data_IF_290100611577
#
_entry.id   IF_290100611577
#
_cell.length_a   1.000
_cell.length_b   1.000
_cell.length_c   1.000
_cell.angle_alpha   90.00
_cell.angle_beta   90.00
_cell.angle_gamma   90.00
#
_symmetry.space_group_name_H-M   'P 1'
#
loop_
_entity.id
_entity.type
_entity.pdbx_description
1 polymer ?
#
# COMPACT_ATOMS: atom_id res chain seq x y z
N UNK A 1 7.83 -5.12 -5.94
CA UNK A 1 7.64 -4.05 -5.97
C UNK A 1 6.57 -3.86 -5.76
N UNK A 2 6.40 -3.36 -4.17
CA UNK A 2 4.79 -3.15 -3.72
C UNK A 2 3.79 -2.29 -4.48
N UNK A 3 3.80 -0.84 -4.69
CA UNK A 3 3.07 -0.52 -5.84
C UNK A 3 2.52 -0.88 -6.95
N UNK A 4 3.73 -1.25 -7.66
CA UNK A 4 3.36 -2.40 -9.09
C UNK A 4 2.52 -3.60 -8.80
N UNK A 5 2.85 -4.36 -7.62
CA UNK A 5 2.76 -5.47 -7.73
C UNK A 5 0.95 -5.13 -7.26
N UNK A 6 0.60 -4.15 -6.43
CA UNK A 6 -0.80 -3.52 -6.54
C UNK A 6 -1.57 -3.15 -7.66
N UNK A 7 -0.57 -2.71 -8.47
CA UNK A 7 -0.78 -2.07 -9.81
C UNK A 7 -1.20 -3.36 -10.62
N UNK A 8 -0.58 -4.47 -10.70
CA UNK A 8 -0.50 -6.16 -11.39
C UNK A 8 -2.16 -6.18 -10.98
N UNK A 9 -2.04 -6.51 -9.50
CA UNK A 9 -3.31 -6.91 -8.80
C UNK A 9 -4.79 -5.78 -9.03
N UNK A 10 -4.85 -5.12 -9.67
CA UNK A 10 -5.74 -3.83 -10.28
C UNK A 10 -5.84 -2.65 -9.27
N UNK A 11 -4.78 -3.00 -8.29
CA UNK A 11 -5.26 -1.23 -7.35
C UNK A 11 -4.18 -0.63 -7.51
N UNK A 12 -4.51 1.00 -8.13
CA UNK A 12 -3.63 1.58 -8.00
C UNK A 12 -3.44 2.38 -6.87
N UNK A 13 -2.20 2.57 -6.55
CA UNK A 13 -1.37 3.27 -4.88
C UNK A 13 -0.46 4.43 -5.31
N UNK A 14 -0.46 5.37 -4.94
CA UNK A 14 0.74 6.10 -4.68
C UNK A 14 1.95 5.58 -3.84
N UNK A 15 3.29 5.80 -4.25
CA UNK A 15 3.74 5.66 -3.17
C UNK A 15 5.10 6.42 -2.51
N UNK A 16 5.57 6.65 -1.64
CA UNK A 16 6.41 7.67 -1.31
C UNK A 16 8.10 6.85 -1.63
N UNK A 17 9.26 7.51 -2.33
CA UNK A 17 10.49 6.79 -1.76
C UNK A 17 11.32 7.85 -1.62
N UNK A 18 12.51 7.12 -1.25
CA UNK A 18 13.81 8.34 -0.84
C UNK A 18 14.22 9.10 -1.93
N UNK A 19 14.48 10.43 -1.85
CA UNK A 19 14.79 11.11 -0.83
C UNK A 19 13.07 11.71 -0.17
N UNK A 20 12.00 11.53 -0.54
CA UNK A 20 10.97 11.82 -0.02
C UNK A 20 10.41 11.41 1.41
N UNK A 21 11.38 10.37 1.84
CA UNK A 21 10.96 9.86 2.85
C UNK A 21 12.92 9.74 3.63
N UNK A 22 12.74 10.38 4.94
CA UNK A 22 14.06 10.72 5.33
C UNK A 22 14.70 9.51 6.06
N UNK A 23 13.88 8.09 6.28
CA UNK A 23 14.19 6.56 6.27
C UNK A 23 14.39 5.68 5.86
N UNK A 24 14.62 6.53 4.11
CA UNK A 24 15.00 5.32 3.29
C UNK A 24 13.78 4.44 3.23
N UNK A 25 13.20 4.13 3.91
CA UNK A 25 11.67 3.42 3.64
C UNK A 25 11.05 3.77 3.14
N UNK A 26 10.27 3.30 1.71
CA UNK A 26 9.37 3.18 0.54
C UNK A 26 8.30 2.68 1.24
N UNK A 27 7.18 3.38 1.15
CA UNK A 27 5.52 3.38 1.56
C UNK A 27 4.48 3.50 0.50
N UNK A 28 3.55 3.02 1.14
CA UNK A 28 2.28 3.23 0.47
C UNK A 28 1.27 4.25 0.57
N UNK A 29 1.12 5.40 -0.24
CA UNK A 29 0.19 6.17 0.08
C UNK A 29 -1.07 5.66 -0.17
N UNK A 30 -2.24 5.93 0.65
CA UNK A 30 -3.25 5.21 0.27
C UNK A 30 -4.49 6.56 0.32
N UNK A 31 -5.50 6.76 -0.26
CA UNK A 31 -6.49 7.79 -0.49
C UNK A 31 -7.40 7.61 -0.34
N UNK A 32 -7.81 8.16 0.96
CA UNK A 32 -9.29 7.38 1.21
C UNK A 32 -10.42 7.75 0.20
N UNK A 33 -11.44 8.03 0.26
CA UNK A 33 -12.99 8.51 -0.13
C UNK A 33 -13.90 8.34 0.41
N UNK A 34 -15.23 8.87 0.95
CA UNK A 34 -16.02 8.84 1.70
C UNK A 34 -17.29 8.11 0.87
N UNK A 35 -16.91 7.69 -0.58
CA UNK A 35 -18.28 6.83 -1.24
C UNK A 35 -17.92 5.31 -1.52
N UNK A 36 -16.36 5.30 -0.84
CA UNK A 36 -16.07 3.57 -0.73
C UNK A 36 -17.23 2.93 -0.02
N UNK A 37 -17.60 1.70 -0.50
CA UNK A 37 -18.29 0.78 0.20
C UNK A 37 -17.36 -0.30 0.77
N UNK A 38 -17.80 -0.83 2.13
CA UNK A 38 -16.98 -1.78 3.10
C UNK A 38 -16.27 -2.94 2.84
N UNK A 39 -17.24 -3.33 1.46
CA UNK A 39 -16.64 -4.75 0.55
C UNK A 39 -15.30 -3.93 -0.30
N UNK A 40 -15.52 -2.55 -1.07
CA UNK A 40 -14.55 -2.31 -1.50
C UNK A 40 -13.04 -1.84 -0.70
N UNK A 41 -13.82 -1.19 0.36
CA UNK A 41 -12.51 -1.03 1.81
C UNK A 41 -11.80 -3.07 1.96
N UNK A 42 -12.66 -3.59 2.01
CA UNK A 42 -12.11 -4.89 2.23
C UNK A 42 -11.43 -5.84 1.44
N UNK A 43 -11.75 -5.84 0.00
CA UNK A 43 -10.65 -5.91 -1.11
C UNK A 43 -9.68 -5.03 -1.58
N UNK A 44 -9.11 -4.21 -0.72
CA UNK A 44 -8.18 -2.99 -0.89
C UNK A 44 -7.52 -3.91 -0.04
N UNK A 45 -7.59 -4.12 1.30
CA UNK A 45 -6.52 -4.34 2.36
C UNK A 45 -6.30 -5.82 2.00
N UNK A 46 -7.37 -6.38 1.17
CA UNK A 46 -7.06 -8.15 1.26
C UNK A 46 -5.59 -7.99 0.21
N UNK A 47 -5.86 -6.67 -0.86
CA UNK A 47 -4.63 -7.15 -2.16
C UNK A 47 -3.44 -6.07 -1.56
N UNK A 48 -3.85 -5.11 -0.37
CA UNK A 48 -2.22 -4.96 0.15
C UNK A 48 -1.62 -5.28 0.37
N UNK A 49 -2.17 -6.81 1.57
CA UNK A 49 -1.52 -8.02 2.11
C UNK A 49 -1.43 -9.08 1.50
N UNK A 50 -2.02 -9.26 0.51
CA UNK A 50 -1.67 -10.35 -0.31
C UNK A 50 -0.41 -9.89 -1.36
N UNK A 51 0.06 -8.72 -1.71
CA UNK A 51 1.17 -8.09 -2.27
C UNK A 51 2.28 -7.77 -1.81
N UNK A 52 2.33 -7.63 0.19
CA UNK A 52 3.31 -6.93 0.82
C UNK A 52 4.72 -7.49 0.43
N UNK A 53 5.53 -7.08 0.63
CA UNK A 53 6.76 -7.00 0.40
C UNK A 53 7.36 -8.74 1.56
N UNK A 54 7.92 -9.48 2.17
CA UNK A 54 8.29 -10.34 2.63
C UNK A 54 8.99 -10.07 3.70
N UNK A 55 9.53 -9.14 3.73
CA UNK A 55 10.18 -8.14 4.95
C UNK A 55 9.22 -7.13 5.41
N UNK A 56 8.33 -6.79 5.37
CA UNK A 56 7.78 -5.91 6.25
C UNK A 56 7.11 -6.16 7.82
N UNK A 57 8.03 -6.22 8.05
CA UNK A 57 7.51 -6.82 9.72
C UNK A 57 8.67 -5.74 10.59
N UNK A 58 8.87 -4.64 10.28
CA UNK A 58 9.25 -3.89 11.40
C UNK A 58 8.08 -3.51 12.10
N UNK A 59 8.38 -3.55 14.08
CA UNK A 59 7.03 -3.35 14.48
C UNK A 59 6.62 -1.76 14.36
N UNK A 60 5.52 -1.47 14.55
CA UNK A 60 5.30 0.15 14.59
C UNK A 60 5.17 0.37 16.11
N UNK A 61 6.09 1.31 16.77
CA UNK A 61 6.40 1.71 17.89
C UNK A 61 4.91 2.28 18.36
#
# INVERSE_FOLDING_TARGET
NWAADCRAAGMAVGCFRPPSVPDGVSRLRLTARADLTEEQITAAVDTIVATAPRQAGAPVS
#
